data_IF_831866216577
#
_entry.id   IF_831866216577
#
_cell.length_a   1.000
_cell.length_b   1.000
_cell.length_c   1.000
_cell.angle_alpha   90.00
_cell.angle_beta   90.00
_cell.angle_gamma   90.00
#
_symmetry.space_group_name_H-M   'P 1'
#
loop_
_entity.id
_entity.type
_entity.pdbx_description
1 polymer ?
#
# COMPACT_ATOMS: atom_id res chain seq x y z
N UNK A 1 -22.75 5.24 9.32
CA UNK A 1 -22.68 3.67 10.06
C UNK A 1 -21.39 2.97 10.37
N UNK A 2 -21.39 3.16 11.99
CA UNK A 2 -20.56 3.20 12.81
C UNK A 2 -19.68 1.29 12.21
N UNK A 3 -18.66 1.87 11.88
CA UNK A 3 -18.03 0.08 11.45
C UNK A 3 -17.91 -0.67 13.16
N UNK A 4 -18.38 -1.49 13.14
CA UNK A 4 -18.35 -2.47 14.08
C UNK A 4 -17.12 -3.21 14.55
N UNK A 5 -15.96 -2.45 15.13
CA UNK A 5 -15.00 -3.54 15.29
C UNK A 5 -15.60 -5.06 15.91
N UNK A 6 -14.62 -5.66 14.40
CA UNK A 6 -15.09 -7.41 14.98
C UNK A 6 -14.08 -7.06 16.15
N UNK A 7 -14.29 -8.53 17.59
CA UNK A 7 -13.17 -8.48 18.65
C UNK A 7 -11.86 -9.42 17.90
N UNK A 8 -10.77 -8.82 18.16
CA UNK A 8 -9.47 -9.05 17.78
C UNK A 8 -9.16 -10.68 17.95
N UNK A 9 -10.15 -11.85 17.93
CA UNK A 9 -10.08 -13.11 18.42
C UNK A 9 -10.33 -13.41 16.90
N UNK A 10 -10.99 -12.50 16.13
CA UNK A 10 -11.14 -12.83 14.52
C UNK A 10 -9.71 -13.16 13.87
N UNK A 11 -9.18 -11.65 14.14
CA UNK A 11 -8.04 -11.78 13.66
C UNK A 11 -6.88 -13.02 13.53
N UNK A 12 -7.10 -13.70 14.93
CA UNK A 12 -6.36 -14.90 15.18
C UNK A 12 -6.79 -16.28 14.26
N UNK A 13 -8.09 -16.21 14.55
CA UNK A 13 -8.31 -17.12 13.13
C UNK A 13 -8.27 -17.00 11.63
N UNK A 14 -8.24 -15.96 11.09
CA UNK A 14 -8.77 -15.53 10.18
C UNK A 14 -6.70 -15.52 9.53
N UNK A 15 -6.04 -15.63 10.35
CA UNK A 15 -4.43 -15.30 10.48
C UNK A 15 -4.21 -17.09 10.47
N UNK A 16 -4.80 -17.78 11.41
CA UNK A 16 -4.07 -18.89 11.66
C UNK A 16 -4.80 -19.83 10.09
N UNK A 17 -6.20 -19.55 9.76
CA UNK A 17 -6.82 -19.86 8.68
C UNK A 17 -5.79 -19.65 7.12
N UNK A 18 -5.66 -19.12 7.05
CA UNK A 18 -4.62 -18.03 5.98
C UNK A 18 -3.15 -19.08 6.36
N UNK A 19 -2.48 -19.08 7.05
CA UNK A 19 -1.27 -20.37 7.54
C UNK A 19 -1.73 -21.34 7.18
N UNK A 20 -2.76 -21.95 7.67
CA UNK A 20 -2.55 -23.39 7.29
C UNK A 20 -3.21 -24.04 5.56
N UNK A 21 -4.16 -22.76 5.19
CA UNK A 21 -4.58 -23.24 4.19
C UNK A 21 -3.45 -22.41 2.49
N UNK A 22 -3.57 -21.29 2.70
CA UNK A 22 -2.10 -20.39 1.69
C UNK A 22 -1.36 -21.70 1.16
N UNK A 23 -0.38 -22.28 2.20
CA UNK A 23 0.58 -23.19 1.84
C UNK A 23 0.22 -24.68 1.14
N UNK A 24 -1.19 -24.96 0.91
CA UNK A 24 -1.77 -26.12 0.57
C UNK A 24 -2.27 -25.79 -0.95
N UNK A 25 -2.84 -24.67 -0.55
CA UNK A 25 -4.17 -24.21 -1.65
C UNK A 25 -2.80 -23.57 -3.27
N UNK A 26 -1.62 -23.05 -2.54
CA UNK A 26 -0.98 -21.80 -3.51
C UNK A 26 -0.11 -23.25 -4.50
N UNK A 27 0.60 -23.04 -5.62
CA UNK A 27 1.20 -23.72 -6.32
C UNK A 27 2.39 -23.52 -6.02
N UNK A 28 3.12 -22.59 -5.77
CA UNK A 28 4.88 -22.96 -5.16
C UNK A 28 4.94 -21.79 -4.01
N UNK A 29 4.30 -21.80 -2.86
CA UNK A 29 4.51 -20.32 -2.03
C UNK A 29 5.84 -20.21 -1.42
N UNK A 30 6.84 -21.15 -1.84
CA UNK A 30 7.78 -20.89 -1.02
C UNK A 30 9.30 -21.12 -1.95
N UNK A 31 8.75 -20.77 -3.24
CA UNK A 31 9.71 -20.54 -4.46
C UNK A 31 11.06 -19.51 -3.56
N UNK A 32 10.21 -18.43 -3.40
CA UNK A 32 11.41 -16.98 -2.89
C UNK A 32 11.79 -17.25 -0.59
N UNK A 33 10.74 -18.00 -0.47
CA UNK A 33 11.11 -17.86 0.89
C UNK A 33 10.89 -18.86 1.21
N UNK A 34 11.55 -19.40 2.43
CA UNK A 34 10.89 -20.68 2.96
C UNK A 34 9.75 -20.51 3.83
N UNK A 35 9.55 -22.04 4.39
CA UNK A 35 8.22 -22.05 5.20
C UNK A 35 8.50 -21.73 6.45
N UNK A 36 9.93 -22.03 6.73
CA UNK A 36 9.77 -21.37 8.78
C UNK A 36 10.43 -20.04 8.48
N UNK A 37 10.29 -19.22 7.22
CA UNK A 37 10.14 -18.02 7.24
C UNK A 37 8.99 -17.11 7.38
N UNK A 38 8.10 -17.77 6.41
CA UNK A 38 6.72 -17.41 6.46
C UNK A 38 6.17 -17.34 8.04
N UNK A 39 6.42 -19.04 8.15
CA UNK A 39 5.66 -19.16 10.03
C UNK A 39 6.37 -18.26 10.94
N UNK A 40 7.36 -17.94 10.67
CA UNK A 40 7.82 -17.04 12.10
C UNK A 40 7.74 -15.86 11.89
N UNK A 41 7.02 -14.96 10.62
CA UNK A 41 6.77 -13.73 10.00
C UNK A 41 5.40 -13.48 10.74
N UNK A 42 4.57 -14.60 10.50
CA UNK A 42 2.78 -14.77 10.93
C UNK A 42 3.07 -15.08 12.40
N UNK A 43 3.59 -15.82 13.43
CA UNK A 43 3.89 -16.08 14.57
C UNK A 43 4.37 -14.43 15.15
N UNK A 44 5.39 -13.89 15.11
CA UNK A 44 5.51 -12.49 15.18
C UNK A 44 4.25 -11.57 14.89
N UNK A 45 3.94 -11.37 13.73
CA UNK A 45 2.71 -10.67 13.78
C UNK A 45 1.53 -11.06 14.38
N UNK A 46 1.15 -12.65 15.00
CA UNK A 46 0.00 -12.99 15.99
C UNK A 46 0.12 -12.26 17.29
N UNK A 47 2.02 -12.36 17.80
CA UNK A 47 2.18 -11.84 18.96
C UNK A 47 2.06 -10.42 19.57
N UNK A 48 1.62 -9.00 18.08
CA UNK A 48 1.75 -7.77 18.29
C UNK A 48 0.50 -7.33 17.99
N UNK A 49 -0.95 -8.27 17.58
CA UNK A 49 -1.77 -8.43 17.74
C UNK A 49 -2.68 -6.83 18.30
N UNK A 50 -1.82 -7.19 19.62
CA UNK A 50 -2.89 -5.71 20.58
C UNK A 50 -2.39 -4.65 20.30
N UNK A 51 -0.77 -4.40 19.79
CA UNK A 51 -0.49 -3.39 19.27
C UNK A 51 -0.93 -2.50 18.58
N UNK A 52 -1.41 -3.59 17.30
CA UNK A 52 -2.12 -2.90 16.21
C UNK A 52 -3.67 -2.88 16.20
N UNK A 53 -4.21 -1.90 14.85
CA UNK A 53 -5.71 -1.80 14.40
C UNK A 53 -5.59 -2.77 13.63
N UNK A 54 -6.41 -2.58 13.03
CA UNK A 54 -7.11 -3.58 11.86
C UNK A 54 -6.46 -3.62 10.78
N UNK A 55 -6.46 -2.34 10.34
CA UNK A 55 -5.63 -1.57 8.86
C UNK A 55 -4.13 -2.09 9.18
N UNK A 56 -3.71 -1.81 10.27
CA UNK A 56 -2.53 -2.08 10.73
C UNK A 56 -1.61 -3.16 10.20
N UNK A 57 -2.66 -4.40 11.13
CA UNK A 57 -2.83 -5.70 10.68
C UNK A 57 -2.70 -6.64 9.28
N UNK A 58 -3.92 -5.91 8.74
CA UNK A 58 -4.34 -5.97 7.18
C UNK A 58 -2.87 -5.76 6.32
N UNK A 59 -2.33 -4.74 6.32
CA UNK A 59 -1.01 -3.96 5.90
C UNK A 59 0.13 -4.97 6.03
N UNK A 60 0.29 -5.56 7.55
CA UNK A 60 1.47 -6.11 7.55
C UNK A 60 1.45 -7.96 6.76
N UNK A 61 -0.34 -7.82 7.13
CA UNK A 61 -0.45 -9.10 6.43
C UNK A 61 -0.16 -9.08 4.75
N UNK A 62 -0.60 -8.31 3.99
CA UNK A 62 -0.11 -7.72 2.89
C UNK A 62 1.33 -7.77 2.48
N UNK A 63 2.35 -6.93 2.78
CA UNK A 63 3.28 -7.24 3.31
C UNK A 63 4.20 -8.61 3.49
N UNK A 64 3.48 -9.21 4.07
CA UNK A 64 4.12 -10.18 4.46
C UNK A 64 3.42 -11.23 2.92
N UNK A 65 3.01 -11.13 2.91
CA UNK A 65 2.44 -12.06 1.32
C UNK A 65 3.04 -11.51 0.00
N UNK A 66 2.96 -10.24 0.22
CA UNK A 66 4.22 -9.84 -1.08
C UNK A 66 5.60 -10.38 -1.21
N UNK A 67 6.31 -10.26 0.03
CA UNK A 67 7.89 -11.03 0.18
C UNK A 67 7.75 -12.56 -0.06
N UNK A 68 6.59 -12.83 -0.27
CA UNK A 68 6.52 -14.34 -1.05
C UNK A 68 6.83 -14.42 -2.04
N UNK A 69 6.96 -13.63 -2.88
CA UNK A 69 6.96 -13.45 -4.30
C UNK A 69 6.40 -13.43 -5.65
N UNK A 70 5.01 -13.57 -4.91
CA UNK A 70 4.02 -13.79 -6.05
C UNK A 70 3.29 -12.51 -6.25
N UNK A 71 3.01 -12.35 -7.74
CA UNK A 71 2.44 -11.09 -8.01
C UNK A 71 0.71 -11.21 -8.03
N UNK A 72 0.35 -12.66 -8.23
CA UNK A 72 -1.34 -12.99 -7.83
C UNK A 72 -1.28 -13.68 -6.77
N UNK A 73 -0.55 -13.81 -5.54
CA UNK A 73 -1.11 -13.64 -4.45
C UNK A 73 -1.08 -12.52 -3.53
N UNK A 74 -2.39 -11.92 -3.00
CA UNK A 74 -2.22 -10.64 -2.59
C UNK A 74 -3.20 -10.85 -1.69
N UNK A 75 -3.25 -9.53 -0.67
CA UNK A 75 -4.32 -9.56 0.51
C UNK A 75 -5.05 -8.29 0.40
N UNK A 76 -6.26 -8.55 -0.01
CA UNK A 76 -7.59 -6.98 -0.63
C UNK A 76 -7.49 -6.36 0.67
N UNK A 77 -6.95 -5.32 0.83
CA UNK A 77 -7.01 -4.15 2.16
C UNK A 77 -7.78 -3.18 1.87
N UNK A 78 -8.56 -3.26 0.52
CA UNK A 78 -9.82 -1.65 0.01
C UNK A 78 -11.03 -1.20 1.25
N UNK A 79 -11.29 -2.28 1.98
CA UNK A 79 -12.32 -2.66 2.81
C UNK A 79 -11.87 -1.77 3.60
N UNK A 80 -10.36 -1.26 3.93
CA UNK A 80 -10.08 -0.47 5.04
C UNK A 80 -9.78 0.94 5.07
N UNK A 81 -9.97 0.94 3.56
CA UNK A 81 -9.44 2.11 2.66
C UNK A 81 -10.81 2.67 2.65
N UNK A 82 -10.85 3.96 3.66
CA UNK A 82 -12.02 5.06 3.01
C UNK A 82 -12.14 6.09 1.77
N UNK A 83 -12.65 5.56 0.61
CA UNK A 83 -12.49 6.51 -0.19
C UNK A 83 -12.82 8.53 -0.16
N UNK A 84 -13.39 8.33 1.04
CA UNK A 84 -13.19 9.84 1.05
C UNK A 84 -11.98 10.26 1.81
N UNK A 85 -10.57 9.87 1.68
CA UNK A 85 -9.26 9.52 1.81
C UNK A 85 -8.54 10.03 0.57
N UNK A 86 -8.89 9.60 -0.67
CA UNK A 86 -8.49 9.92 -2.18
C UNK A 86 -8.17 11.10 -1.92
N UNK A 87 -7.11 11.85 -2.70
CA UNK A 87 -6.77 12.39 -3.55
C UNK A 87 -7.84 12.86 -4.16
N UNK A 88 -7.68 13.70 -4.82
CA UNK A 88 -8.32 14.05 -6.70
C UNK A 88 -7.91 14.52 -7.47
N UNK A 89 -6.86 12.98 -7.86
CA UNK A 89 -5.65 13.48 -8.39
C UNK A 89 -5.34 11.94 -9.43
N UNK A 90 -5.68 12.03 -10.93
CA UNK A 90 -5.08 10.92 -11.40
C UNK A 90 -3.80 11.28 -11.78
N UNK A 91 -2.88 10.58 -11.74
CA UNK A 91 -1.24 9.85 -11.96
C UNK A 91 -0.70 9.30 -13.24
N UNK A 92 0.23 9.72 -13.45
CA UNK A 92 0.78 8.56 -14.20
C UNK A 92 2.84 8.64 -14.56
N UNK A 93 3.20 7.84 -14.73
CA UNK A 93 4.78 7.75 -14.34
C UNK A 93 5.08 7.53 -15.97
N UNK A 94 5.52 8.74 -16.89
CA UNK A 94 6.39 8.81 -17.76
C UNK A 94 7.79 8.57 -17.43
N UNK A 95 9.19 8.10 -18.47
CA UNK A 95 10.39 8.14 -18.58
C UNK A 95 10.91 9.04 -17.69
N UNK A 96 10.49 10.40 -16.74
CA UNK A 96 11.18 11.41 -15.99
C UNK A 96 10.18 11.57 -15.10
N UNK A 97 9.45 10.75 -14.47
CA UNK A 97 8.81 10.91 -13.19
C UNK A 97 7.33 10.76 -13.24
N UNK A 98 6.72 11.03 -12.30
CA UNK A 98 4.93 10.85 -11.58
C UNK A 98 4.35 12.23 -11.87
N UNK A 99 3.44 12.34 -12.88
CA UNK A 99 2.68 13.86 -13.36
C UNK A 99 0.94 13.51 -12.70
N UNK A 100 0.66 14.35 -12.22
CA UNK A 100 -0.54 14.73 -12.90
C UNK A 100 -1.42 14.92 -13.90
N UNK A 101 -2.61 14.49 -14.28
CA UNK A 101 -3.13 14.36 -15.32
C UNK A 101 -3.96 14.52 -15.48
N UNK A 102 -4.73 14.28 -14.41
CA UNK A 102 -6.20 14.92 -13.73
C UNK A 102 -6.63 15.13 -12.71
N UNK A 103 -7.21 16.40 -12.24
CA UNK A 103 -7.74 16.81 -10.33
C UNK A 103 -8.96 17.59 -11.26
N UNK A 104 -9.61 18.28 -9.95
CA UNK A 104 -10.55 18.61 -9.55
C UNK A 104 -9.90 20.15 -9.94
N UNK A 105 -11.51 21.44 -10.41
CA UNK A 105 -11.43 22.40 -11.09
C UNK A 105 -10.59 23.35 -10.10
N UNK A 106 -10.46 23.21 -8.91
CA UNK A 106 -9.79 24.26 -7.74
C UNK A 106 -8.56 23.71 -7.80
N UNK A 107 -7.64 22.79 -8.37
CA UNK A 107 -5.88 22.46 -8.92
C UNK A 107 -5.85 22.44 -10.03
N UNK A 108 -6.58 23.37 -10.99
CA UNK A 108 -5.97 22.74 -12.27
C UNK A 108 -4.94 23.23 -12.51
N UNK A 109 -4.38 24.15 -11.85
CA UNK A 109 -2.73 24.52 -12.04
C UNK A 109 -1.81 23.32 -11.75
N UNK A 110 -2.39 22.44 -11.23
CA UNK A 110 -1.66 21.22 -11.02
C UNK A 110 -1.33 20.25 -12.36
N UNK A 111 -2.37 20.11 -13.56
CA UNK A 111 -2.56 19.75 -14.32
C UNK A 111 -1.08 19.65 -15.40
N UNK A 112 -0.68 18.50 -15.87
CA UNK A 112 0.48 18.37 -16.42
C UNK A 112 1.90 18.88 -15.71
N UNK A 113 1.98 19.36 -14.31
CA UNK A 113 2.91 19.18 -13.44
C UNK A 113 2.95 17.63 -13.17
N UNK A 114 4.69 17.37 -12.67
CA UNK A 114 5.52 16.62 -11.96
C UNK A 114 5.95 16.79 -10.65
N UNK A 115 5.00 15.88 -9.95
CA UNK A 115 5.24 15.71 -8.36
C UNK A 115 6.94 15.17 -7.95
N UNK A 116 7.38 16.42 -7.78
CA UNK A 116 8.75 15.91 -7.03
C UNK A 116 8.37 15.27 -5.21
N UNK A 117 7.78 16.12 -4.74
CA UNK A 117 7.60 15.56 -3.05
C UNK A 117 6.42 15.88 -2.91
N UNK A 118 5.61 15.20 -1.58
CA UNK A 118 4.48 14.70 -1.04
C UNK A 118 4.69 15.23 0.14
N UNK A 119 4.55 16.49 0.85
CA UNK A 119 4.97 17.17 1.86
C UNK A 119 6.43 17.37 1.68
N UNK A 120 7.26 16.69 2.76
CA UNK A 120 8.94 16.73 3.22
C UNK A 120 9.17 15.51 2.46
N UNK A 121 8.67 14.81 1.74
CA UNK A 121 8.97 12.97 1.01
C UNK A 121 9.32 13.08 -0.27
N UNK A 122 10.55 12.85 -0.67
CA UNK A 122 10.83 12.77 -2.03
C UNK A 122 9.68 11.73 -2.65
N UNK A 123 9.62 11.64 -4.52
CA UNK A 123 8.41 10.70 -4.50
C UNK A 123 9.02 9.37 -4.78
N UNK A 124 10.17 8.81 -4.98
CA UNK A 124 11.05 7.75 -4.80
C UNK A 124 11.16 7.00 -3.35
N UNK A 125 11.00 7.94 -2.12
CA UNK A 125 11.12 7.60 -0.86
C UNK A 125 9.80 6.91 -0.77
N UNK A 126 8.82 7.46 -0.93
CA UNK A 126 7.40 7.17 -1.08
C UNK A 126 7.18 6.30 -2.10
N UNK A 127 7.12 6.01 -3.17
CA UNK A 127 7.20 4.78 -4.29
C UNK A 127 7.89 3.38 -3.65
N UNK A 128 9.02 3.68 -3.07
CA UNK A 128 9.57 2.44 -3.04
C UNK A 128 8.93 1.65 -1.06
N UNK A 129 8.26 2.89 -0.31
CA UNK A 129 7.44 2.46 0.86
C UNK A 129 6.20 1.35 0.41
N UNK A 130 5.61 2.12 -0.24
CA UNK A 130 4.16 1.49 -1.10
C UNK A 130 4.24 0.25 -2.05
N UNK A 131 5.67 0.42 -2.41
CA UNK A 131 5.67 -0.97 -3.27
C UNK A 131 5.94 -1.80 -2.55
N UNK A 132 6.30 -2.12 -0.70
CA UNK A 132 6.18 -2.94 -0.30
C UNK A 132 4.91 -3.80 -0.24
N UNK A 133 3.79 -3.24 -0.42
CA UNK A 133 2.25 -3.30 -0.40
C UNK A 133 2.09 -4.32 -1.17
N UNK A 134 3.19 -4.79 -2.84
CA UNK A 134 2.79 -5.58 -3.54
C UNK A 134 3.99 -6.67 -3.70
N UNK A 135 4.03 -7.57 -4.31
CA UNK A 135 5.56 -8.10 -5.06
C UNK A 135 6.13 -7.36 -6.33
N UNK A 136 7.14 -6.23 -6.48
CA UNK A 136 7.57 -5.62 -7.74
C UNK A 136 8.08 -6.12 -8.71
N UNK A 137 7.69 -7.46 -9.24
CA UNK A 137 8.61 -8.48 -10.40
C UNK A 137 9.12 -7.72 -11.18
N UNK A 138 8.50 -6.46 -11.62
CA UNK A 138 9.28 -5.54 -12.83
C UNK A 138 9.07 -3.80 -12.52
N UNK A 139 8.97 -3.20 -13.42
CA UNK A 139 9.08 -1.82 -13.13
C UNK A 139 7.49 -1.83 -13.87
N UNK A 140 6.71 -2.29 -14.98
CA UNK A 140 5.58 -1.89 -15.54
C UNK A 140 4.70 -2.00 -14.31
N UNK A 141 4.55 -2.58 -12.86
CA UNK A 141 3.61 -3.01 -11.49
C UNK A 141 3.71 -1.90 -10.95
N UNK A 142 5.15 -1.43 -10.95
CA UNK A 142 5.19 -0.32 -10.29
C UNK A 142 4.90 0.75 -10.44
N UNK A 143 4.74 0.98 -12.01
CA UNK A 143 4.20 2.38 -12.84
C UNK A 143 2.64 2.11 -12.61
N UNK A 144 2.26 1.06 -12.76
CA UNK A 144 0.75 0.43 -12.55
C UNK A 144 0.23 0.95 -11.03
N UNK A 145 0.62 0.46 -10.17
CA UNK A 145 0.21 0.40 -8.40
C UNK A 145 0.81 1.76 -7.94
N UNK A 146 1.29 2.44 -8.00
CA UNK A 146 2.12 3.29 -6.96
C UNK A 146 1.20 4.41 -7.53
N UNK A 147 0.71 5.18 -8.54
CA UNK A 147 -0.52 6.10 -8.91
C UNK A 147 -1.95 5.60 -7.85
N UNK A 148 -1.63 4.62 -7.69
CA UNK A 148 -3.46 4.52 -6.71
C UNK A 148 -3.25 4.44 -5.70
N UNK A 149 -2.01 3.69 -4.86
CA UNK A 149 -1.94 4.02 -3.80
C UNK A 149 -1.34 5.10 -3.19
N UNK A 150 -0.81 6.13 -3.86
CA UNK A 150 0.08 7.55 -3.47
C UNK A 150 -0.92 8.37 -3.20
N UNK A 151 -2.49 8.21 -3.91
CA UNK A 151 -3.68 9.09 -4.21
C UNK A 151 -4.31 8.57 -2.38
N UNK A 152 -3.69 7.66 -1.67
CA UNK A 152 -4.89 7.36 -0.68
C UNK A 152 -3.60 8.00 0.21
N UNK A 153 -4.65 8.74 1.04
CA UNK A 153 -3.78 9.64 2.63
C UNK A 153 -4.14 8.91 3.61
N UNK A 154 -4.98 7.64 3.89
CA UNK A 154 -4.76 6.65 4.79
C UNK A 154 -3.54 5.83 4.90
N UNK A 155 -3.15 5.42 3.62
CA UNK A 155 -1.82 4.94 3.26
C UNK A 155 -0.68 5.67 3.01
N UNK A 156 -0.85 7.24 2.77
CA UNK A 156 0.03 8.36 2.85
C UNK A 156 0.77 8.17 4.58
N UNK A 157 -0.33 8.19 5.77
CA UNK A 157 -0.65 8.20 7.10
C UNK A 157 -0.26 6.80 8.01
N UNK A 158 -0.33 6.24 7.30
CA UNK A 158 0.09 4.88 8.23
C UNK A 158 1.64 4.54 7.76
N UNK A 159 2.27 4.95 6.17
CA UNK A 159 3.84 5.04 5.92
C UNK A 159 4.59 6.62 6.74
N UNK A 160 3.59 7.48 7.30
CA UNK A 160 4.16 8.25 8.15
C UNK A 160 4.54 9.35 7.23
N UNK A 161 4.07 9.56 6.08
CA UNK A 161 3.99 10.48 4.83
C UNK A 161 3.20 11.73 4.82
N UNK A 162 2.27 11.85 5.66
CA UNK A 162 0.93 12.52 6.03
C UNK A 162 0.45 12.53 7.89
N UNK A 163 0.50 13.72 8.19
CA UNK A 163 -0.15 13.55 9.59
C UNK A 163 -1.25 14.74 9.58
N UNK A 164 -2.12 15.48 8.73
CA UNK A 164 -3.05 16.47 8.61
C UNK A 164 -3.63 15.80 7.47
N UNK A 165 -5.06 16.78 7.90
CA UNK A 165 -5.64 16.24 6.53
C UNK A 165 -5.61 17.07 5.55
N UNK A 166 -4.45 18.07 5.34
CA UNK A 166 -3.91 18.50 4.30
C UNK A 166 -2.44 17.88 3.57
N UNK A 167 -2.70 18.05 2.33
CA UNK A 167 -0.72 17.70 1.81
C UNK A 167 -0.42 18.38 0.76
N UNK A 168 0.61 18.79 1.39
CA UNK A 168 1.38 19.40 0.08
C UNK A 168 2.38 18.86 -0.89
N UNK A 169 1.87 19.60 -2.05
CA UNK A 169 3.05 18.96 -3.04
C UNK A 169 3.84 19.63 -3.99
N UNK A 170 5.01 19.36 -3.51
CA UNK A 170 6.18 19.76 -4.23
C UNK A 170 6.38 19.63 -5.56
N UNK A 171 6.06 20.30 -6.93
CA UNK A 171 5.62 19.86 -8.20
C UNK A 171 6.77 20.63 -9.11
N UNK A 172 7.13 20.35 -10.21
CA UNK A 172 8.06 21.31 -11.40
C UNK A 172 7.12 21.21 -12.44
N UNK A 173 7.67 22.02 -13.62
CA UNK A 173 7.09 22.08 -14.92
C UNK A 173 7.56 21.04 -15.39
N UNK A 174 6.62 20.40 -16.38
CA UNK A 174 6.87 19.16 -17.55
C UNK A 174 7.90 19.34 -18.32
N UNK A 175 8.53 18.33 -18.64
CA UNK A 175 9.17 18.40 -20.07
C UNK A 175 8.10 18.21 -21.14
N UNK A 176 7.80 19.71 -21.63
CA UNK A 176 6.88 20.07 -22.98
C UNK A 176 7.51 18.94 -24.06
#
# INVERSE_FOLDING_TARGET
MSAQKLPKQHWIEDIDYLQEELPQKHYDLFHLKSRDYFNSQIEKLKSQLTEFDDLSIAIKLKQLIAQMGDTHTDIEISNFLDKSELLPLNLYWFSDGLYILNTIENHKELLGKRIEKINNFPINVIADSLSTLFYPENQALIKKNIPNYIVNRTLLKYFGFANKDTVNLEVSEGAG
#
